data_IF_987551857047
#
_entry.id   IF_987551857047
#
_cell.length_a   1.000
_cell.length_b   1.000
_cell.length_c   1.000
_cell.angle_alpha   90.00
_cell.angle_beta   90.00
_cell.angle_gamma   90.00
#
_symmetry.space_group_name_H-M   'P 1'
#
loop_
_entity.id
_entity.type
_entity.pdbx_description
1 polymer ?
#
# COMPACT_ATOMS: atom_id res chain seq x y z
N UNK A 1 -8.87 -8.85 9.44
CA UNK A 1 -7.85 -8.75 7.93
C UNK A 1 -6.94 -7.67 7.63
N UNK A 2 -5.97 -7.99 6.76
CA UNK A 2 -5.78 -6.65 6.42
C UNK A 2 -5.76 -6.63 4.96
N UNK A 3 -6.35 -5.31 4.40
CA UNK A 3 -6.69 -5.10 2.90
C UNK A 3 -6.26 -4.00 2.81
N UNK A 4 -6.08 -3.86 1.34
CA UNK A 4 -5.55 -2.72 0.53
C UNK A 4 -6.44 -2.31 -0.43
N UNK A 5 -7.21 -2.99 -0.90
CA UNK A 5 -8.24 -2.78 -1.86
C UNK A 5 -9.31 -3.97 -2.20
N UNK A 6 -10.28 -3.81 -2.40
CA UNK A 6 -11.39 -5.36 -2.64
C UNK A 6 -10.72 -5.79 -4.22
N UNK A 7 -9.64 -5.25 -4.87
CA UNK A 7 -9.33 -6.35 -6.01
C UNK A 7 -9.01 -4.91 -7.22
N UNK A 8 -7.83 -5.48 -7.36
CA UNK A 8 -6.93 -4.13 -8.69
C UNK A 8 -7.81 -4.68 -9.51
N UNK A 9 -8.39 -3.42 -10.58
CA UNK A 9 -8.75 -3.77 -11.98
C UNK A 9 -10.22 -4.02 -11.83
N UNK A 10 -10.71 -3.19 -10.54
CA UNK A 10 -12.18 -3.09 -10.73
C UNK A 10 -12.64 -1.88 -11.28
N UNK A 11 -13.48 -1.83 -12.41
CA UNK A 11 -13.82 -0.75 -13.13
C UNK A 11 -14.45 0.16 -12.75
N UNK A 12 -15.33 0.11 -11.26
CA UNK A 12 -16.06 1.17 -10.58
C UNK A 12 -15.05 2.27 -9.81
N UNK A 13 -13.47 1.65 -10.26
CA UNK A 13 -12.43 2.05 -8.92
C UNK A 13 -11.61 2.78 -10.05
N UNK A 14 -10.64 3.52 -9.31
CA UNK A 14 -9.71 4.23 -9.99
C UNK A 14 -8.91 3.95 -10.28
N UNK A 15 -8.18 3.83 -11.17
CA UNK A 15 -6.63 3.14 -11.34
C UNK A 15 -5.15 4.02 -10.81
N UNK A 16 -4.74 3.38 -11.17
CA UNK A 16 -3.06 4.03 -11.11
C UNK A 16 -3.48 5.30 -11.11
N UNK A 17 -2.51 6.42 -10.44
CA UNK A 17 -2.52 7.86 -11.21
C UNK A 17 -1.61 7.65 -12.12
N UNK A 18 -1.98 8.74 -13.12
CA UNK A 18 -0.89 8.66 -14.30
C UNK A 18 0.42 9.35 -14.04
N UNK A 19 0.74 9.81 -13.06
CA UNK A 19 1.72 10.26 -12.77
C UNK A 19 2.79 8.64 -12.06
N UNK A 20 2.22 7.99 -11.39
CA UNK A 20 2.60 6.72 -11.00
C UNK A 20 2.88 5.94 -12.51
N UNK A 21 1.98 6.02 -13.28
CA UNK A 21 1.94 4.82 -14.75
C UNK A 21 3.30 5.58 -15.32
N UNK A 22 3.24 7.10 -15.27
CA UNK A 22 5.14 7.83 -16.24
C UNK A 22 6.19 6.92 -15.46
N UNK A 23 5.99 7.32 -13.85
CA UNK A 23 7.20 6.52 -13.37
C UNK A 23 7.79 4.85 -13.40
N UNK A 24 6.41 4.07 -13.45
CA UNK A 24 6.15 3.01 -13.70
C UNK A 24 7.50 2.01 -15.31
N UNK A 25 6.75 3.29 -16.10
CA UNK A 25 8.00 3.52 -16.96
C UNK A 25 9.19 3.72 -17.07
N UNK A 26 10.08 4.25 -16.30
CA UNK A 26 11.74 4.38 -15.85
C UNK A 26 12.00 3.23 -14.75
N UNK A 27 11.06 2.98 -14.10
CA UNK A 27 11.30 1.61 -13.55
C UNK A 27 11.54 0.42 -14.38
N UNK A 28 10.78 0.22 -15.00
CA UNK A 28 11.06 -0.61 -16.23
C UNK A 28 11.78 -0.86 -16.94
N UNK A 29 12.72 0.67 -17.61
CA UNK A 29 13.69 0.77 -17.81
C UNK A 29 14.81 0.23 -17.59
N UNK A 30 15.04 1.07 -16.08
CA UNK A 30 15.99 0.64 -15.36
C UNK A 30 16.45 -0.60 -14.87
N UNK A 31 15.48 -1.04 -14.96
CA UNK A 31 15.45 -2.84 -14.52
C UNK A 31 15.91 -3.42 -15.79
N UNK A 32 15.36 -3.30 -16.75
CA UNK A 32 15.78 -3.88 -18.22
C UNK A 32 17.30 -3.30 -18.35
N UNK A 33 17.89 -2.35 -18.04
CA UNK A 33 19.50 -1.73 -17.79
C UNK A 33 20.11 -2.75 -16.99
N UNK A 34 19.53 -3.01 -15.57
CA UNK A 34 20.61 -3.95 -14.77
C UNK A 34 20.40 -2.87 -13.38
N UNK A 35 19.81 -1.51 -13.55
CA UNK A 35 20.10 -0.71 -12.63
C UNK A 35 18.68 -0.57 -11.64
N UNK A 36 19.09 -1.99 -10.73
CA UNK A 36 17.88 -2.12 -9.72
C UNK A 36 17.53 -0.98 -8.85
N UNK A 37 18.68 -0.74 -8.26
CA UNK A 37 18.55 0.12 -7.08
C UNK A 37 17.74 1.43 -7.79
N UNK A 38 18.78 1.97 -8.24
CA UNK A 38 18.09 3.07 -9.06
C UNK A 38 16.75 3.19 -9.23
N UNK A 39 15.92 2.46 -9.87
CA UNK A 39 15.00 1.79 -10.34
C UNK A 39 13.86 1.77 -8.81
N UNK A 40 14.17 0.93 -7.93
CA UNK A 40 13.93 1.42 -6.73
C UNK A 40 13.52 2.42 -5.82
N UNK A 41 14.36 3.01 -6.30
CA UNK A 41 14.26 4.62 -5.52
C UNK A 41 13.59 5.63 -6.24
N UNK A 42 13.02 5.49 -7.50
CA UNK A 42 12.10 6.12 -8.37
C UNK A 42 10.71 5.65 -7.87
N UNK A 43 10.63 4.66 -7.96
CA UNK A 43 9.72 3.67 -7.71
C UNK A 43 9.03 4.34 -6.11
N UNK A 44 10.14 3.86 -5.58
CA UNK A 44 9.67 4.09 -3.49
C UNK A 44 9.25 5.55 -3.63
N UNK A 45 9.66 6.76 -4.32
CA UNK A 45 9.54 8.18 -4.25
C UNK A 45 8.40 8.46 -4.85
N UNK A 46 8.37 7.63 -5.30
CA UNK A 46 6.71 7.79 -6.53
C UNK A 46 5.53 7.02 -5.67
N UNK A 47 6.11 6.61 -4.66
CA UNK A 47 4.83 6.00 -4.05
C UNK A 47 5.01 6.56 -2.86
N UNK A 48 5.73 7.33 -1.99
CA UNK A 48 5.77 8.45 -0.87
C UNK A 48 4.57 9.73 -1.02
N UNK A 49 3.75 9.52 -0.25
CA UNK A 49 3.19 10.77 0.21
C UNK A 49 3.74 12.33 0.23
N UNK A 50 3.40 13.21 0.38
CA UNK A 50 3.53 14.78 0.44
C UNK A 50 3.94 14.67 1.94
N UNK A 51 3.47 14.66 2.76
CA UNK A 51 3.56 14.53 4.54
C UNK A 51 4.94 14.45 4.86
N UNK A 52 5.44 13.84 4.73
CA UNK A 52 6.71 12.79 5.10
C UNK A 52 7.69 12.51 3.87
N UNK A 53 8.89 13.83 3.70
CA UNK A 53 9.83 13.26 2.31
C UNK A 53 10.30 12.32 2.01
N UNK A 54 10.15 11.94 1.08
CA UNK A 54 11.35 10.28 0.66
C UNK A 54 12.90 10.70 1.09
N UNK A 55 13.12 9.74 1.65
CA UNK A 55 15.05 10.01 2.33
C UNK A 55 15.46 8.91 1.47
N UNK A 56 16.17 9.59 0.28
CA UNK A 56 16.61 8.27 -0.36
C UNK A 56 18.01 7.82 0.25
N UNK A 57 18.89 8.49 0.80
CA UNK A 57 19.92 7.88 1.28
C UNK A 57 19.70 6.84 2.63
N UNK A 58 18.56 7.26 3.14
CA UNK A 58 17.88 5.82 4.42
C UNK A 58 17.40 4.87 3.44
N UNK A 59 16.72 5.04 2.29
CA UNK A 59 16.32 4.01 2.06
C UNK A 59 17.37 3.22 1.44
N UNK A 60 18.53 3.84 -0.01
CA UNK A 60 19.34 2.88 -0.31
C UNK A 60 20.16 1.78 0.75
N UNK A 61 20.42 2.73 1.98
CA UNK A 61 20.59 1.73 3.22
C UNK A 61 20.18 0.89 3.56
N UNK A 62 18.49 0.60 3.80
CA UNK A 62 17.76 -0.40 4.10
C UNK A 62 17.95 -1.21 3.12
N UNK A 63 17.40 -0.86 1.97
CA UNK A 63 17.63 -2.06 0.30
C UNK A 63 19.03 -2.23 0.19
N UNK A 64 20.21 -1.89 0.61
CA UNK A 64 21.59 -2.74 0.78
C UNK A 64 21.62 -4.24 1.91
N UNK A 65 20.68 -3.70 2.93
CA UNK A 65 20.80 -4.33 3.62
C UNK A 65 19.66 -6.07 3.13
N UNK A 66 18.60 -5.68 2.47
CA UNK A 66 17.94 -6.41 2.11
C UNK A 66 18.56 -7.38 1.39
N UNK A 67 18.72 -6.54 0.24
CA UNK A 67 19.88 -7.38 -0.74
C UNK A 67 20.55 -8.41 -0.44
N UNK A 68 21.32 -7.76 0.65
CA UNK A 68 22.67 -8.84 1.30
C UNK A 68 21.80 -10.13 1.44
N UNK A 69 21.13 -10.33 1.93
CA UNK A 69 19.99 -11.48 2.54
C UNK A 69 19.68 -12.46 1.49
N UNK A 70 19.74 -12.08 -0.08
CA UNK A 70 19.38 -12.66 -1.02
C UNK A 70 17.73 -12.77 -1.24
N UNK A 71 17.05 -11.81 -0.39
CA UNK A 71 15.65 -12.10 -0.71
C UNK A 71 15.19 -10.68 -1.50
N UNK A 72 14.11 -11.42 -2.55
CA UNK A 72 14.02 -10.48 -4.20
C UNK A 72 12.43 -10.10 -3.21
N UNK A 73 12.11 -9.07 -2.66
CA UNK A 73 11.01 -8.58 -2.22
C UNK A 73 9.76 -8.67 -2.81
N UNK A 74 10.74 -8.38 -4.56
CA UNK A 74 9.08 -8.50 -5.74
C UNK A 74 8.42 -9.49 -6.25
N UNK A 75 9.45 -10.58 -5.90
CA UNK A 75 9.26 -11.87 -6.64
C UNK A 75 7.64 -12.35 -6.48
N UNK A 76 6.89 -12.25 -7.34
CA UNK A 76 5.58 -13.08 -7.07
C UNK A 76 4.34 -11.88 -6.73
N UNK A 77 5.20 -10.65 -6.29
CA UNK A 77 3.46 -9.87 -5.56
C UNK A 77 2.84 -9.43 -6.72
N UNK A 78 3.45 -9.06 -8.07
CA UNK A 78 2.85 -8.38 -8.92
C UNK A 78 1.89 -9.66 -9.85
N UNK A 79 2.64 -10.91 -9.85
CA UNK A 79 1.44 -12.06 -10.08
C UNK A 79 0.57 -12.42 -9.07
N UNK A 80 1.04 -12.18 -7.85
CA UNK A 80 -0.32 -12.52 -6.97
C UNK A 80 -1.43 -11.73 -7.02
N UNK A 81 -1.47 -10.44 -7.04
CA UNK A 81 -1.78 -9.19 -7.01
C UNK A 81 -3.13 -9.36 -8.57
N UNK A 82 -2.51 -9.26 -9.51
CA UNK A 82 -2.84 -9.66 -10.55
C UNK A 82 -4.16 -11.04 -10.91
N UNK A 83 -3.66 -12.01 -9.99
CA UNK A 83 -4.55 -12.97 -10.08
C UNK A 83 -5.44 -13.27 -8.61
N UNK A 84 -5.73 -11.76 -8.37
CA UNK A 84 -6.90 -11.52 -7.02
C UNK A 84 -7.79 -11.52 -7.71
N UNK A 85 -8.97 -12.44 -7.41
CA UNK A 85 -10.35 -12.18 -7.83
C UNK A 85 -11.36 -10.84 -7.29
N UNK A 86 -11.86 -10.79 -8.24
CA UNK A 86 -12.42 -9.38 -8.03
C UNK A 86 -13.36 -9.61 -6.73
N UNK A 87 -13.64 -8.81 -5.39
CA UNK A 87 -14.41 -9.89 -4.39
C UNK A 87 -15.23 -8.37 -3.74
N UNK A 88 -15.41 -7.46 -4.42
CA UNK A 88 -16.04 -6.23 -3.29
C UNK A 88 -17.59 -6.60 -3.25
N UNK A 89 -18.17 -7.09 -3.91
CA UNK A 89 -19.72 -7.89 -4.03
C UNK A 89 -19.68 -9.13 -1.76
N UNK A 90 -18.65 -9.50 -2.04
CA UNK A 90 -18.43 -10.26 -0.50
C UNK A 90 -17.84 -9.82 0.39
N UNK A 91 -17.78 -8.21 0.31
CA UNK A 91 -17.24 -7.30 1.59
C UNK A 91 -18.16 -7.35 2.71
N UNK A 92 -19.35 -7.62 2.22
CA UNK A 92 -20.28 -7.51 3.55
C UNK A 92 -20.25 -8.73 4.24
N UNK A 93 -20.06 -9.91 3.85
CA UNK A 93 -19.78 -11.05 4.37
C UNK A 93 -18.40 -10.98 5.70
N UNK A 94 -17.42 -10.15 5.81
CA UNK A 94 -16.47 -10.11 6.57
C UNK A 94 -17.54 -9.71 7.73
N UNK A 95 -16.89 -10.39 8.95
CA UNK A 95 -17.87 -10.57 10.06
C UNK A 95 -16.59 -10.63 11.37
N UNK A 96 -14.80 -10.56 10.54
CA UNK A 96 -13.99 -10.07 11.89
C UNK A 96 -13.99 -8.86 12.00
N UNK A 97 -13.97 -7.70 13.35
CA UNK A 97 -13.37 -6.79 13.33
C UNK A 97 -12.32 -6.24 12.52
N UNK A 98 -12.67 -5.29 11.55
CA UNK A 98 -11.71 -4.69 10.84
C UNK A 98 -11.20 -3.30 11.05
N UNK A 99 -9.93 -2.87 10.38
CA UNK A 99 -9.34 -1.52 10.72
C UNK A 99 -8.96 -1.26 9.00
N UNK A 100 -9.36 -0.60 8.36
CA UNK A 100 -9.14 0.39 7.34
C UNK A 100 -7.67 0.92 7.29
N UNK A 101 -6.56 1.04 7.15
CA UNK A 101 -5.54 1.64 7.13
C UNK A 101 -5.22 2.78 5.85
N UNK A 102 -5.30 3.66 5.62
CA UNK A 102 -5.09 4.38 3.95
C UNK A 102 -4.40 5.53 3.77
N UNK A 103 -3.71 5.83 2.73
CA UNK A 103 -3.11 7.12 2.68
C UNK A 103 -4.14 8.02 1.73
N UNK A 104 -4.19 9.38 2.36
CA UNK A 104 -5.08 10.26 0.87
C UNK A 104 -3.64 10.71 0.01
N UNK A 105 -2.66 10.36 -0.32
CA UNK A 105 -2.04 10.30 -1.54
C UNK A 105 -1.48 9.12 -1.83
N UNK A 106 -1.74 7.81 -1.87
CA UNK A 106 -1.98 6.67 -2.51
C UNK A 106 -2.04 6.39 -4.19
N UNK A 107 -1.20 6.32 -4.48
CA UNK A 107 -1.05 6.32 -6.44
C UNK A 107 -0.90 5.02 -6.84
N UNK A 108 -1.11 4.08 -6.18
CA UNK A 108 -1.20 2.47 -6.70
C UNK A 108 -3.42 2.38 -6.49
N UNK A 109 -3.45 2.69 -5.52
CA UNK A 109 -4.89 2.62 -4.97
C UNK A 109 -5.48 3.90 -4.25
N UNK A 110 -5.81 4.61 -5.29
CA UNK A 110 -6.37 5.90 -4.65
C UNK A 110 -7.66 5.56 -3.79
N UNK A 111 -7.36 6.68 -1.98
CA UNK A 111 -8.41 6.58 -1.27
C UNK A 111 -9.70 5.96 -1.67
N UNK A 112 -10.34 6.24 -2.61
CA UNK A 112 -11.99 5.58 -2.67
C UNK A 112 -11.17 4.28 -2.66
N UNK A 113 -10.37 3.26 -3.10
CA UNK A 113 -10.01 1.91 -2.73
C UNK A 113 -10.40 1.58 -0.98
N UNK A 114 -9.88 2.33 -0.24
CA UNK A 114 -9.85 2.45 1.42
C UNK A 114 -11.33 2.74 1.88
N UNK A 115 -11.76 3.89 1.26
CA UNK A 115 -12.67 4.29 1.40
C UNK A 115 -14.56 3.23 1.41
N UNK A 116 -14.43 2.54 -0.14
CA UNK A 116 -15.28 1.51 -0.27
C UNK A 116 -15.03 0.46 0.80
N UNK A 117 -13.60 0.00 1.06
CA UNK A 117 -13.73 -1.05 2.17
C UNK A 117 -14.46 -0.42 3.70
N UNK A 118 -14.23 0.30 3.73
CA UNK A 118 -14.60 0.87 5.00
C UNK A 118 -15.99 1.16 5.56
N UNK A 119 -16.52 1.62 4.29
CA UNK A 119 -17.88 1.60 4.19
C UNK A 119 -18.75 0.29 3.84
N UNK A 120 -17.97 -0.97 2.83
CA UNK A 120 -18.56 -1.70 2.59
C UNK A 120 -18.71 -2.92 3.67
N UNK A 121 -17.44 -2.86 4.67
CA UNK A 121 -17.12 -4.20 5.74
C UNK A 121 -18.12 -3.69 6.75
N UNK A 122 -19.33 -4.68 7.54
CA UNK A 122 -19.80 -4.41 8.44
C UNK A 122 -18.56 -3.62 9.54
N UNK A 123 -19.41 -2.76 10.58
CA UNK A 123 -18.36 -2.03 12.00
C UNK A 123 -16.82 -1.94 11.03
N UNK A 124 -16.34 -2.21 9.91
CA UNK A 124 -15.34 -1.44 9.54
C UNK A 124 -14.61 -0.06 10.86
N UNK A 125 -13.73 -0.05 10.88
CA UNK A 125 -12.65 1.21 11.20
C UNK A 125 -12.08 1.95 10.52
N UNK A 126 -11.71 3.04 10.11
CA UNK A 126 -10.86 3.79 9.43
C UNK A 126 -9.93 4.69 9.74
N UNK A 127 -8.98 4.32 9.55
CA UNK A 127 -7.76 5.29 10.10
C UNK A 127 -6.97 5.90 8.93
N UNK A 128 -7.12 7.20 8.65
CA UNK A 128 -7.17 7.86 6.72
C UNK A 128 -5.80 8.56 7.21
N UNK A 129 -4.82 8.60 6.85
CA UNK A 129 -3.38 9.01 7.04
C UNK A 129 -3.34 10.13 6.04
N UNK A 130 -3.58 11.43 6.50
CA UNK A 130 -3.46 12.42 5.68
C UNK A 130 -2.04 12.85 4.69
N UNK A 131 -2.24 12.92 3.35
CA UNK A 131 -0.86 13.43 2.81
C UNK A 131 0.18 11.96 2.62
N UNK A 132 -0.04 11.01 2.95
CA UNK A 132 0.78 9.90 3.08
C UNK A 132 0.37 9.12 1.76
N UNK A 133 1.03 8.51 1.59
CA UNK A 133 1.59 7.40 -0.19
C UNK A 133 1.08 6.26 0.57
N UNK A 134 1.65 5.45 -0.54
CA UNK A 134 1.11 4.02 -0.38
C UNK A 134 2.43 3.49 0.46
N UNK A 135 2.68 4.22 2.01
CA UNK A 135 3.54 3.62 2.90
C UNK A 135 2.93 3.43 4.07
N UNK A 136 3.31 2.96 4.75
CA UNK A 136 3.57 2.88 6.34
C UNK A 136 4.33 3.75 7.00
N UNK A 137 4.43 5.34 7.20
CA UNK A 137 5.68 5.76 7.12
C UNK A 137 5.82 5.80 9.45
N UNK A 138 6.93 5.82 9.46
CA UNK A 138 7.55 5.45 10.51
C UNK A 138 7.11 6.24 11.81
N UNK A 139 6.98 7.37 11.24
CA UNK A 139 6.62 8.74 12.41
C UNK A 139 5.17 8.68 12.73
N UNK A 140 4.12 8.24 12.26
CA UNK A 140 2.66 7.21 12.12
C UNK A 140 2.60 5.66 13.13
N UNK A 141 3.93 5.18 12.97
CA UNK A 141 4.10 4.10 13.59
C UNK A 141 3.36 3.79 14.58
N UNK A 142 3.01 4.50 15.79
CA UNK A 142 2.66 4.71 17.11
C UNK A 142 1.15 4.68 17.03
N UNK A 143 0.79 5.51 16.29
CA UNK A 143 -0.78 5.63 16.28
C UNK A 143 -1.38 4.79 15.34
N UNK A 144 -0.59 3.94 14.27
CA UNK A 144 -1.22 2.93 13.82
C UNK A 144 -1.31 1.88 14.98
N UNK A 145 -0.08 1.50 15.45
CA UNK A 145 -0.18 0.50 16.51
C UNK A 145 -1.06 0.70 17.51
N UNK A 146 -1.51 2.16 17.88
CA UNK A 146 -2.43 1.84 18.88
C UNK A 146 -4.04 2.19 18.27
N UNK A 147 -3.93 2.01 17.49
CA UNK A 147 -5.54 1.85 16.17
C UNK A 147 -5.82 0.09 16.25
N UNK A 148 -4.69 -0.90 15.78
CA UNK A 148 -4.97 -2.07 16.12
C UNK A 148 -4.59 -2.56 17.11
N UNK A 149 -3.94 -2.37 18.28
CA UNK A 149 -4.70 -2.70 19.85
C UNK A 149 -5.71 -2.47 20.02
N UNK A 150 -6.48 -1.17 19.77
CA UNK A 150 -8.16 -0.99 19.91
C UNK A 150 -8.89 -2.24 19.72
N UNK A 151 -8.08 -2.54 18.11
CA UNK A 151 -9.27 -3.34 17.69
C UNK A 151 -9.08 -4.62 17.59
N UNK A 152 -7.47 -5.01 18.24
CA UNK A 152 -7.52 -6.22 18.80
C UNK A 152 -8.28 -6.56 20.32
N UNK A 153 -8.57 -5.99 20.99
CA UNK A 153 -9.08 -5.55 22.55
C UNK A 153 -10.79 -5.69 22.81
N UNK A 154 -11.51 -4.83 21.30
CA UNK A 154 -12.54 -5.29 20.72
C UNK A 154 -13.28 -6.72 20.23
N UNK A 155 -11.92 -7.30 19.85
CA UNK A 155 -12.17 -8.96 19.24
C UNK A 155 -11.75 -10.11 20.33
N UNK A 156 -11.90 -9.49 21.43
CA UNK A 156 -11.66 -10.44 22.49
C UNK A 156 -12.67 -10.63 23.25
N UNK A 157 -13.72 -9.57 23.24
CA UNK A 157 -15.44 -9.29 23.48
C UNK A 157 -16.17 -9.74 22.62
#
# INVERSE_FOLDING_TARGET
PIMSSPGMGDPELPGMTPELVGEMKKFFLLNMLGKFEDANVILYRALSGSRFPFDEEKFRQEMEGIMTHGHNPYAGHGEATGATAYRQKRLPEIKAPTLVIHGTEDPILPLEHGMILAETIPNAKKFIMEGVGHEMPEQLMKEIIAEMIKLFEQAKG
#
